data_IF_189778468860
#
_entry.id   IF_189778468860
#
_cell.length_a   1.000
_cell.length_b   1.000
_cell.length_c   1.000
_cell.angle_alpha   90.00
_cell.angle_beta   90.00
_cell.angle_gamma   90.00
#
_symmetry.space_group_name_H-M   'P 1'
#
loop_
_entity.id
_entity.type
_entity.pdbx_description
1 polymer ?
#
# COMPACT_ATOMS: atom_id res chain seq x y z
N UNK A 1 30.21 -11.73 3.88
CA UNK A 1 29.24 -11.96 4.15
C UNK A 1 27.84 -11.41 3.80
N UNK A 2 26.83 -11.96 3.20
CA UNK A 2 25.93 -11.92 2.66
C UNK A 2 24.93 -10.25 3.20
N UNK A 3 24.98 -9.50 2.83
CA UNK A 3 23.82 -8.15 3.49
C UNK A 3 22.40 -8.53 3.48
N UNK A 4 21.53 -8.19 4.81
CA UNK A 4 20.17 -8.62 4.57
C UNK A 4 19.61 -8.05 3.45
N UNK A 5 19.97 -7.30 2.68
CA UNK A 5 19.67 -6.26 1.49
C UNK A 5 19.89 -6.90 0.54
N UNK A 6 20.81 -8.05 0.49
CA UNK A 6 21.37 -8.72 -0.77
C UNK A 6 20.22 -10.52 -0.64
N UNK A 7 19.75 -10.80 0.97
CA UNK A 7 19.40 -11.30 0.48
C UNK A 7 17.72 -11.34 0.40
N UNK A 8 17.49 -10.38 0.79
CA UNK A 8 15.77 -9.94 0.59
C UNK A 8 15.43 -9.46 -0.94
N UNK A 9 16.62 -8.51 -1.62
CA UNK A 9 16.78 -8.72 -2.81
C UNK A 9 16.52 -9.52 -3.37
N UNK A 10 17.52 -10.83 -3.42
CA UNK A 10 17.79 -11.95 -4.37
C UNK A 10 16.35 -12.95 -3.98
N UNK A 11 15.11 -13.09 -2.93
CA UNK A 11 14.56 -13.88 -2.70
C UNK A 11 13.58 -13.12 -3.32
N UNK A 12 13.22 -11.90 -3.50
CA UNK A 12 12.49 -11.09 -4.51
C UNK A 12 12.87 -11.71 -5.97
N UNK A 13 14.00 -11.71 -6.07
CA UNK A 13 14.21 -12.23 -7.69
C UNK A 13 14.22 -13.18 -8.20
N UNK A 14 14.26 -14.01 -7.30
CA UNK A 14 13.69 -15.69 -7.27
C UNK A 14 12.38 -15.76 -7.56
N UNK A 15 11.59 -14.83 -6.72
CA UNK A 15 9.92 -15.39 -6.49
C UNK A 15 9.75 -14.17 -7.83
N UNK A 16 10.16 -13.70 -8.55
CA UNK A 16 9.96 -13.07 -9.70
C UNK A 16 10.83 -13.44 -10.90
N UNK A 17 11.63 -14.46 -10.63
CA UNK A 17 12.25 -15.28 -11.85
C UNK A 17 13.45 -14.43 -12.64
N UNK A 18 13.97 -13.28 -11.93
CA UNK A 18 15.49 -12.26 -12.25
C UNK A 18 16.22 -13.09 -12.53
N UNK A 19 16.91 -13.23 -13.33
CA UNK A 19 17.69 -14.10 -13.86
C UNK A 19 19.49 -13.47 -13.43
N UNK A 20 19.03 -11.58 -13.53
CA UNK A 20 20.66 -11.46 -12.94
C UNK A 20 20.27 -9.73 -12.24
N UNK A 21 21.19 -10.26 -11.05
CA UNK A 21 20.98 -9.77 -9.86
C UNK A 21 21.88 -8.26 -9.81
N UNK A 22 23.15 -8.44 -10.98
CA UNK A 22 23.59 -7.13 -11.58
C UNK A 22 23.12 -5.87 -11.22
N UNK A 23 23.03 -4.78 -10.78
CA UNK A 23 22.04 -3.62 -10.69
C UNK A 23 21.04 -3.84 -10.59
N UNK A 24 19.89 -4.80 -10.32
CA UNK A 24 18.96 -4.84 -9.89
C UNK A 24 18.23 -3.74 -8.87
N UNK A 25 19.58 -3.70 -7.64
CA UNK A 25 19.26 -2.95 -6.64
C UNK A 25 18.88 -1.31 -6.92
N UNK A 26 19.61 -1.14 -7.87
CA UNK A 26 19.47 0.31 -8.92
C UNK A 26 18.21 0.47 -9.03
N UNK A 27 17.96 -0.53 -10.14
CA UNK A 27 16.51 -0.34 -10.96
C UNK A 27 15.85 -0.25 -9.67
N UNK A 28 15.76 -1.44 -8.75
CA UNK A 28 14.38 -1.26 -7.64
C UNK A 28 14.76 -0.02 -7.07
N UNK A 29 15.84 0.47 -6.39
CA UNK A 29 15.38 2.30 -5.90
C UNK A 29 14.70 3.37 -6.88
N UNK A 30 15.26 3.30 -7.97
CA UNK A 30 14.89 3.74 -8.69
C UNK A 30 13.01 3.88 -9.34
N UNK A 31 12.69 2.62 -9.19
CA UNK A 31 11.46 2.34 -9.18
C UNK A 31 10.09 2.28 -7.59
N UNK A 32 11.02 2.17 -6.79
CA UNK A 32 10.16 2.27 -5.89
C UNK A 32 10.47 3.00 -4.70
N UNK A 33 11.14 3.85 -5.05
CA UNK A 33 11.36 5.40 -4.20
C UNK A 33 11.41 6.45 -4.94
N UNK A 34 10.62 7.49 -4.50
CA UNK A 34 10.64 8.98 -4.93
C UNK A 34 12.15 9.80 -4.15
N UNK A 35 13.07 9.36 -4.68
CA UNK A 35 14.47 10.90 -4.40
C UNK A 35 15.57 9.45 -3.67
N UNK A 36 16.61 10.25 -3.29
CA UNK A 36 17.97 9.53 -3.11
C UNK A 36 17.66 8.58 -1.64
N UNK A 37 17.83 7.05 -1.61
CA UNK A 37 17.76 6.02 -0.64
C UNK A 37 18.97 5.24 -0.39
N UNK A 38 19.09 5.22 0.65
CA UNK A 38 20.27 4.37 1.50
C UNK A 38 19.90 2.96 1.56
N UNK A 39 21.02 2.28 1.91
CA UNK A 39 20.49 0.53 1.67
C UNK A 39 19.68 0.14 2.52
N UNK A 40 20.03 1.02 4.29
CA UNK A 40 19.14 0.95 5.25
C UNK A 40 17.65 1.02 5.10
N UNK A 41 17.30 1.93 4.38
CA UNK A 41 15.72 2.30 3.75
C UNK A 41 15.38 1.52 3.16
N UNK A 42 16.10 1.25 1.88
CA UNK A 42 16.07 -0.05 0.96
C UNK A 42 15.10 -1.38 1.23
N UNK A 43 16.09 -1.76 2.73
CA UNK A 43 16.21 -2.73 3.09
C UNK A 43 14.70 -3.05 4.12
N UNK A 44 14.35 -1.94 4.46
CA UNK A 44 13.10 -1.64 5.32
C UNK A 44 12.01 -1.70 4.42
N UNK A 45 11.58 -1.10 3.43
CA UNK A 45 10.90 -1.16 2.45
C UNK A 45 10.69 -2.81 1.79
N UNK A 46 11.69 -3.56 2.05
CA UNK A 46 11.68 -5.06 1.06
C UNK A 46 11.01 -6.01 2.08
N UNK A 47 11.32 -5.68 3.72
CA UNK A 47 10.95 -6.18 4.37
C UNK A 47 9.40 -6.05 4.71
N UNK A 48 8.65 -5.01 4.73
CA UNK A 48 7.43 -4.67 4.34
C UNK A 48 6.61 -5.13 3.18
N UNK A 49 7.57 -4.82 1.88
CA UNK A 49 6.89 -5.94 1.05
C UNK A 49 6.77 -7.18 1.32
N UNK A 50 7.87 -8.11 1.47
CA UNK A 50 7.74 -9.23 1.82
C UNK A 50 6.91 -9.89 2.88
N UNK A 51 6.31 -9.11 3.93
CA UNK A 51 5.52 -8.89 4.53
C UNK A 51 3.94 -9.51 4.42
N UNK A 52 3.92 -8.48 3.11
CA UNK A 52 2.41 -8.53 2.47
C UNK A 52 2.58 -9.07 1.14
N UNK A 53 3.37 -9.88 0.80
CA UNK A 53 3.27 -10.00 -0.11
C UNK A 53 3.52 -9.38 -1.55
N UNK A 54 3.70 -7.98 -1.62
CA UNK A 54 3.72 -6.81 -2.22
C UNK A 54 4.97 -6.74 -3.39
N UNK A 55 4.70 -6.07 -4.16
CA UNK A 55 5.50 -6.54 -5.68
C UNK A 55 5.82 -4.89 -5.99
N UNK A 56 7.07 -4.60 -5.58
CA UNK A 56 8.05 -3.51 -5.33
C UNK A 56 7.83 -2.78 -7.11
N UNK A 57 8.37 -3.78 -8.14
CA UNK A 57 8.17 -3.53 -9.69
C UNK A 57 6.81 -2.93 -9.87
N UNK A 58 5.68 -3.61 -9.87
CA UNK A 58 4.41 -2.63 -10.20
C UNK A 58 3.75 -1.85 -9.51
N UNK A 59 4.91 -1.31 -8.54
CA UNK A 59 4.42 -0.32 -8.07
C UNK A 59 2.79 -0.78 -6.91
N UNK A 60 2.54 -1.66 -6.32
CA UNK A 60 1.88 -2.04 -5.46
C UNK A 60 2.23 -1.43 -4.30
N UNK A 61 3.65 -1.47 -3.73
CA UNK A 61 4.33 -0.99 -3.17
C UNK A 61 5.48 0.31 -3.37
N UNK A 62 5.68 1.25 -3.21
CA UNK A 62 6.86 2.30 -3.17
C UNK A 62 7.07 3.10 -1.64
N UNK A 63 7.91 3.79 -1.20
CA UNK A 63 8.27 4.39 -0.17
C UNK A 63 8.55 6.04 -0.36
N UNK A 64 8.26 6.75 0.47
CA UNK A 64 8.91 7.92 0.88
C UNK A 64 9.37 7.72 1.93
N UNK A 65 11.02 8.56 1.50
CA UNK A 65 11.96 8.66 2.46
C UNK A 65 11.71 9.36 3.73
N UNK A 66 12.11 9.26 4.85
CA UNK A 66 12.01 10.21 5.88
C UNK A 66 13.37 10.89 6.03
N UNK A 67 13.25 12.27 6.81
CA UNK A 67 14.60 12.56 6.99
C UNK A 67 15.16 12.22 8.50
N UNK A 68 14.71 11.45 9.23
CA UNK A 68 15.38 10.66 10.21
C UNK A 68 15.74 9.17 10.27
N UNK A 69 16.16 8.82 8.68
CA UNK A 69 16.69 7.66 8.00
C UNK A 69 15.50 6.63 8.30
N UNK A 70 14.12 6.67 8.37
CA UNK A 70 13.10 5.88 8.21
C UNK A 70 12.79 6.02 6.40
N UNK A 71 11.74 5.05 6.49
CA UNK A 71 10.93 4.98 5.46
C UNK A 71 9.21 5.16 5.80
N UNK A 72 7.97 5.89 4.94
CA UNK A 72 6.78 5.65 4.80
C UNK A 72 6.48 4.35 3.65
N UNK A 73 6.09 3.48 3.64
CA UNK A 73 5.39 2.45 2.64
C UNK A 73 4.27 2.81 2.38
N UNK A 74 4.04 2.82 1.26
CA UNK A 74 2.81 3.39 0.19
C UNK A 74 2.71 2.57 -0.38
N UNK A 75 1.51 1.80 -0.34
CA UNK A 75 0.61 0.78 -1.00
C UNK A 75 -0.38 1.64 -1.67
N UNK A 76 -0.20 0.80 -3.38
CA UNK A 76 -1.06 0.96 -4.21
C UNK A 76 -2.44 0.32 -3.84
N UNK A 77 -3.74 0.85 -4.60
CA UNK A 77 -4.65 0.55 -4.62
C UNK A 77 -4.49 -0.98 -5.23
N UNK A 78 -4.00 -1.79 -6.27
CA UNK A 78 -3.92 -2.95 -6.34
C UNK A 78 -3.32 -3.54 -5.71
N UNK A 79 -2.24 -2.92 -4.52
CA UNK A 79 -1.63 -3.29 -3.07
C UNK A 79 -2.56 -4.03 -2.61
N UNK A 80 -3.33 -3.16 -2.12
CA UNK A 80 -4.85 -2.90 -1.31
C UNK A 80 -5.36 -4.14 -1.97
N UNK A 81 -5.81 -4.28 -2.84
CA UNK A 81 -6.74 -4.99 -3.87
C UNK A 81 -6.60 -7.03 -3.31
N UNK A 82 -5.05 -7.17 -3.86
CA UNK A 82 -4.01 -8.14 -3.78
C UNK A 82 -3.92 -8.55 -2.15
N UNK A 83 -3.57 -7.78 -1.39
CA UNK A 83 -3.70 -8.25 -0.09
C UNK A 83 -5.13 -8.70 0.60
N UNK A 84 -6.33 -8.02 0.06
CA UNK A 84 -7.28 -8.70 0.56
C UNK A 84 -7.52 -9.39 -0.32
N UNK A 85 -7.20 -9.84 -1.48
CA UNK A 85 -7.70 -11.20 -2.12
C UNK A 85 -6.97 -12.58 -1.36
N UNK A 86 -6.01 -12.14 -1.31
CA UNK A 86 -4.66 -13.43 -0.92
C UNK A 86 -5.17 -13.65 0.62
N UNK A 87 -6.01 -12.98 1.16
CA UNK A 87 -6.43 -13.52 2.88
C UNK A 87 -6.90 -14.52 2.50
N UNK A 88 -6.78 -15.73 3.34
CA UNK A 88 -8.05 -17.16 3.61
C UNK A 88 -9.10 -16.61 3.49
N UNK A 89 -9.22 -15.48 4.69
CA UNK A 89 -10.62 -15.46 5.30
C UNK A 89 -11.60 -14.70 4.91
N UNK A 90 -10.86 -13.47 3.84
CA UNK A 90 -11.57 -12.68 3.22
C UNK A 90 -12.73 -13.53 2.10
N UNK A 91 -14.35 -12.73 2.12
CA UNK A 91 -15.52 -13.11 2.19
C UNK A 91 -16.12 -12.28 1.08
N UNK A 92 -15.34 -11.54 0.21
CA UNK A 92 -16.07 -10.02 -0.54
C UNK A 92 -16.18 -8.95 -0.05
N UNK A 93 -16.20 -8.26 -0.81
CA UNK A 93 -16.24 -6.57 -0.34
C UNK A 93 -17.73 -6.16 -0.98
N UNK A 94 -18.34 -5.12 -0.22
CA UNK A 94 -19.58 -4.59 -1.30
C UNK A 94 -19.00 -3.23 -0.61
N UNK A 95 -19.65 -2.18 -1.40
CA UNK A 95 -19.83 -0.39 -1.14
C UNK A 95 -21.12 0.02 -1.74
N UNK A 96 -21.41 0.49 -0.56
CA UNK A 96 -22.93 1.50 -0.77
C UNK A 96 -22.03 3.53 -1.13
N UNK A 97 -21.95 3.55 -2.03
CA UNK A 97 -21.49 4.70 -2.16
C UNK A 97 -22.78 5.85 -2.87
N UNK A 98 -22.80 6.85 -2.48
CA UNK A 98 -23.68 8.24 -2.62
C UNK A 98 -22.86 9.31 -3.05
N UNK A 99 -23.53 10.29 -3.09
CA UNK A 99 -22.81 11.81 -3.09
C UNK A 99 -21.99 12.06 -2.49
N UNK A 100 -22.22 12.16 -1.13
CA UNK A 100 -21.68 12.56 0.46
C UNK A 100 -20.31 11.81 0.74
N UNK A 101 -20.97 10.15 0.97
CA UNK A 101 -20.48 9.60 1.46
C UNK A 101 -20.44 7.56 0.79
N UNK A 102 -18.76 7.12 1.49
CA UNK A 102 -18.67 5.76 0.72
C UNK A 102 -19.16 4.68 2.07
N UNK A 103 -19.75 3.66 2.30
CA UNK A 103 -20.00 2.81 2.87
C UNK A 103 -19.05 1.31 2.30
N UNK A 104 -18.15 1.32 3.00
CA UNK A 104 -17.47 0.20 2.72
C UNK A 104 -17.55 -1.27 3.41
N UNK A 105 -17.98 -2.25 3.16
CA UNK A 105 -18.27 -3.95 3.66
C UNK A 105 -17.64 -4.84 3.53
N UNK A 106 -16.85 -5.11 4.71
CA UNK A 106 -15.95 -6.53 4.20
C UNK A 106 -16.59 -7.49 5.01
N UNK A 107 -16.55 -8.80 4.04
CA UNK A 107 -16.99 -9.96 4.71
C UNK A 107 -16.02 -10.79 5.23
N UNK A 108 -15.97 -11.86 6.15
CA UNK A 108 -15.05 -12.64 7.04
C UNK A 108 -15.74 -14.13 6.58
N UNK A 109 -15.07 -15.01 6.62
CA UNK A 109 -15.26 -16.66 6.69
C UNK A 109 -15.61 -16.79 8.11
N UNK A 110 -14.66 -15.76 8.76
CA UNK A 110 -14.99 -16.21 10.52
C UNK A 110 -15.96 -15.72 11.19
N UNK A 111 -16.54 -14.71 10.43
CA UNK A 111 -17.92 -13.92 11.41
C UNK A 111 -19.18 -13.72 10.55
N UNK A 112 -19.09 -13.48 11.47
CA UNK A 112 -21.01 -13.97 11.09
C UNK A 112 -21.72 -12.00 10.80
N UNK A 113 -20.67 -11.13 10.78
CA UNK A 113 -21.22 -9.89 10.98
C UNK A 113 -19.80 -9.04 9.55
N UNK A 114 -20.27 -8.20 8.98
CA UNK A 114 -19.45 -7.79 8.52
C UNK A 114 -18.43 -6.52 9.22
N UNK A 115 -17.51 -6.29 8.75
CA UNK A 115 -16.61 -4.79 9.64
C UNK A 115 -17.19 -3.59 8.08
N UNK A 116 -17.48 -2.57 8.67
CA UNK A 116 -18.41 -1.92 8.37
C UNK A 116 -17.42 -0.21 8.22
N UNK A 117 -17.24 0.49 7.39
CA UNK A 117 -16.68 1.91 7.70
C UNK A 117 -17.58 2.57 6.71
N UNK A 118 -17.94 4.00 6.89
CA UNK A 118 -17.80 4.82 6.16
C UNK A 118 -16.90 6.30 6.55
N UNK A 119 -16.51 6.61 4.90
CA UNK A 119 -16.12 7.78 4.67
C UNK A 119 -17.15 8.93 4.17
N UNK A 120 -16.62 9.79 4.23
CA UNK A 120 -17.20 10.95 3.67
C UNK A 120 -16.57 11.74 3.49
N UNK A 121 -17.13 12.20 1.83
CA UNK A 121 -16.40 13.24 0.70
C UNK A 121 -15.67 14.68 1.55
N UNK A 122 -16.77 14.95 1.87
CA UNK A 122 -16.37 16.18 2.78
C UNK A 122 -15.05 16.05 4.08
N UNK A 123 -14.92 14.91 4.34
CA UNK A 123 -13.34 14.69 4.89
C UNK A 123 -11.80 14.52 4.06
N UNK A 124 -12.16 13.51 3.07
CA UNK A 124 -11.53 13.07 2.26
C UNK A 124 -11.04 13.48 1.31
N UNK A 125 -11.98 14.60 0.49
CA UNK A 125 -11.82 15.15 -0.78
C UNK A 125 -10.31 16.30 -0.23
N UNK A 126 -9.44 16.47 -1.15
CA UNK A 126 -8.39 17.35 -1.69
C UNK A 126 -8.53 17.88 -2.58
N UNK A 127 -9.03 19.12 -2.71
CA UNK A 127 -8.71 19.82 -3.88
C UNK A 127 -7.14 20.07 -4.91
N UNK A 128 -6.49 18.93 -4.77
CA UNK A 128 -5.25 19.06 -5.22
C UNK A 128 -4.97 18.65 -7.02
N UNK A 129 -4.70 18.97 -7.83
CA UNK A 129 -4.03 18.63 -8.81
C UNK A 129 -3.85 17.01 -9.14
N UNK A 130 -5.17 16.37 -9.80
CA UNK A 130 -4.65 14.92 -9.16
C UNK A 130 -6.40 14.36 -9.78
N UNK A 131 -6.14 12.52 -9.06
CA UNK A 131 -7.26 12.17 -9.24
C UNK A 131 -8.37 12.39 -8.45
N UNK A 132 -8.66 13.29 -7.43
CA UNK A 132 -9.53 13.56 -6.98
C UNK A 132 -9.92 14.32 -7.86
N UNK A 133 -9.74 15.19 -8.52
CA UNK A 133 -10.56 16.28 -9.65
C UNK A 133 -11.57 15.76 -10.38
N UNK A 134 -10.87 15.07 -10.92
CA UNK A 134 -11.37 13.93 -11.98
C UNK A 134 -12.15 12.53 -11.50
N UNK A 135 -12.21 12.46 -10.74
CA UNK A 135 -12.85 11.08 -10.43
C UNK A 135 -13.09 10.91 -8.27
N UNK A 136 -13.45 11.64 -8.05
CA UNK A 136 -13.60 12.06 -6.61
C UNK A 136 -14.59 11.14 -5.94
N UNK A 137 -15.61 10.72 -6.32
CA UNK A 137 -16.59 9.37 -6.15
C UNK A 137 -15.67 7.50 -6.03
N UNK A 138 -14.59 7.49 -7.15
CA UNK A 138 -14.10 6.59 -7.03
C UNK A 138 -12.94 6.48 -6.06
N UNK A 139 -11.87 7.79 -5.92
CA UNK A 139 -11.42 8.30 -4.75
C UNK A 139 -11.57 7.84 -3.47
N UNK A 140 -12.82 8.55 -3.44
CA UNK A 140 -13.63 8.37 -1.72
C UNK A 140 -13.88 6.42 -1.77
N UNK A 141 -14.47 5.91 -2.57
CA UNK A 141 -15.04 4.54 -2.56
C UNK A 141 -13.46 3.95 -2.00
N UNK A 142 -12.06 4.33 -2.76
CA UNK A 142 -10.52 3.38 -2.44
C UNK A 142 -10.33 3.92 -1.27
N UNK A 143 -10.28 5.28 -0.14
CA UNK A 143 -10.33 5.61 0.68
C UNK A 143 -11.23 4.54 1.81
N UNK A 144 -12.54 4.33 1.85
CA UNK A 144 -12.90 3.58 2.39
C UNK A 144 -12.76 2.09 2.56
N UNK A 145 -12.46 1.55 1.10
CA UNK A 145 -11.69 0.30 0.94
C UNK A 145 -10.47 0.17 2.11
N UNK A 146 -9.83 1.09 2.16
CA UNK A 146 -8.41 1.08 2.84
C UNK A 146 -8.17 1.36 4.02
N UNK A 147 -9.61 1.93 4.60
CA UNK A 147 -9.81 1.81 6.32
C UNK A 147 -10.66 0.73 6.70
N UNK A 148 -11.61 0.32 6.20
CA UNK A 148 -12.18 -1.10 6.02
C UNK A 148 -11.36 -2.45 6.13
N UNK A 149 -10.19 -2.32 5.01
CA UNK A 149 -9.35 -3.43 5.36
C UNK A 149 -8.29 -3.34 6.54
N UNK A 150 -7.86 -2.32 6.87
CA UNK A 150 -7.11 -2.04 8.08
C UNK A 150 -8.10 -3.14 9.21
N UNK A 151 -9.03 -2.42 9.43
CA UNK A 151 -9.69 -2.96 10.50
C UNK A 151 -10.77 -4.46 10.67
N UNK A 152 -10.39 -4.97 9.06
CA UNK A 152 -10.87 -6.74 8.78
C UNK A 152 -9.72 -6.51 8.98
N UNK A 153 -8.76 -7.00 8.91
CA UNK A 153 -7.48 -7.69 8.90
C UNK A 153 -6.26 -6.88 9.71
N UNK A 154 -6.26 -6.03 10.68
CA UNK A 154 -5.41 -5.32 11.09
C UNK A 154 -3.81 -5.14 10.44
N UNK A 155 -4.21 -4.72 9.45
CA UNK A 155 -2.98 -4.12 8.27
C UNK A 155 -2.25 -3.10 8.59
N UNK A 156 -0.95 -2.82 9.48
CA UNK A 156 -0.15 -1.72 10.19
C UNK A 156 0.87 -1.86 9.60
N UNK A 157 1.33 -0.39 9.44
CA UNK A 157 2.44 -0.13 8.61
C UNK A 157 2.91 0.36 7.34
N UNK A 158 1.18 0.19 6.85
CA UNK A 158 1.10 0.95 5.28
C UNK A 158 0.39 1.96 5.07
N UNK A 159 0.51 3.01 4.18
CA UNK A 159 -0.29 3.90 4.05
C UNK A 159 -0.85 3.82 2.85
N UNK A 160 -2.12 5.04 2.05
CA UNK A 160 -2.04 5.05 1.14
C UNK A 160 -1.89 6.02 0.80
N UNK A 161 -1.72 6.74 -0.62
CA UNK A 161 -0.77 8.03 -0.91
C UNK A 161 -1.28 9.29 0.16
N UNK A 162 -2.22 9.27 -0.08
CA UNK A 162 -3.00 10.89 0.64
C UNK A 162 -2.43 10.40 2.32
N UNK A 163 -2.49 9.68 3.06
CA UNK A 163 -1.89 9.72 4.35
C UNK A 163 -0.60 9.92 4.32
N UNK A 164 0.07 9.38 3.35
CA UNK A 164 1.69 9.13 3.60
C UNK A 164 1.70 10.84 3.30
N UNK A 165 1.24 11.63 2.40
CA UNK A 165 1.52 12.96 1.99
C UNK A 165 1.09 13.76 3.20
N UNK A 166 -0.11 13.18 3.93
CA UNK A 166 -0.30 14.43 5.10
C UNK A 166 0.94 13.85 6.68
N UNK A 167 1.58 12.76 6.54
CA UNK A 167 2.42 12.21 7.12
C UNK A 167 3.97 13.36 7.23
N UNK A 168 4.17 13.21 5.51
CA UNK A 168 5.42 14.07 5.55
C UNK A 168 5.27 15.25 5.34
N UNK A 169 3.71 16.17 5.35
CA UNK A 169 3.86 17.23 5.43
C UNK A 169 4.40 18.11 7.16
N UNK A 170 4.10 16.77 8.12
CA UNK A 170 3.85 17.36 9.64
C UNK A 170 5.17 17.22 9.94
#
# INVERSE_FOLDING_TARGET
MTTALQTLTQKLAERFEIADSSGLIQTLKNTAFKGDVNDSQMTALLIVANQYGLNPWTKEIYAFPDKGGGITPIVGIDGWARILNENPQFDGIEFDLDEEKCTCRIYRKDRSRPISITEYMSECYRDIQGPWRTHPKRMLRHKAMIQCARLAFGFTGIYDQDEAERIVEN
#
